data_IF_621152798986
#
_entry.id   IF_621152798986
#
_cell.length_a   1.000
_cell.length_b   1.000
_cell.length_c   1.000
_cell.angle_alpha   90.00
_cell.angle_beta   90.00
_cell.angle_gamma   90.00
#
_symmetry.space_group_name_H-M   'P 1'
#
loop_
_entity.id
_entity.type
_entity.pdbx_description
1 polymer ?
#
# COMPACT_ATOMS: atom_id res chain seq x y z
N UNK A 1 11.01 2.40 -17.09
CA UNK A 1 11.16 3.44 -18.43
C UNK A 1 11.34 5.33 -17.94
N UNK A 2 10.35 5.36 -16.11
CA UNK A 2 9.86 6.37 -15.40
C UNK A 2 11.43 6.93 -15.17
N UNK A 3 12.59 6.24 -14.58
CA UNK A 3 13.77 6.32 -14.43
C UNK A 3 14.36 7.81 -15.28
N UNK A 4 14.44 7.21 -16.51
CA UNK A 4 15.16 7.78 -17.72
C UNK A 4 14.51 9.31 -18.12
N UNK A 5 13.45 9.17 -18.34
CA UNK A 5 12.35 10.52 -18.07
C UNK A 5 12.62 11.52 -17.18
N UNK A 6 13.03 10.64 -15.87
CA UNK A 6 13.31 12.06 -14.34
C UNK A 6 14.63 12.48 -15.04
N UNK A 7 15.73 12.07 -15.20
CA UNK A 7 16.82 11.99 -15.09
C UNK A 7 17.59 12.59 -16.45
N UNK A 8 17.09 11.80 -17.33
CA UNK A 8 17.12 12.35 -18.91
C UNK A 8 16.86 13.61 -19.93
N UNK A 9 15.24 13.56 -19.58
CA UNK A 9 14.68 14.79 -20.43
C UNK A 9 14.07 15.59 -19.01
N UNK A 10 12.96 15.79 -18.96
CA UNK A 10 12.42 16.32 -17.62
C UNK A 10 11.94 16.41 -16.60
N UNK A 11 12.56 16.81 -15.50
CA UNK A 11 12.75 16.32 -14.14
C UNK A 11 11.34 17.06 -13.45
N UNK A 12 10.88 18.17 -13.95
CA UNK A 12 9.82 18.67 -13.48
C UNK A 12 8.03 18.52 -13.42
N UNK A 13 8.26 17.12 -14.82
CA UNK A 13 6.77 16.43 -15.08
C UNK A 13 6.84 15.51 -14.22
N UNK A 14 7.96 14.80 -13.70
CA UNK A 14 7.85 13.37 -12.67
C UNK A 14 8.11 13.88 -11.19
N UNK A 15 7.19 13.15 -10.87
CA UNK A 15 7.17 13.21 -9.02
C UNK A 15 8.53 12.70 -8.59
N UNK A 16 8.13 13.54 -7.41
CA UNK A 16 9.59 12.95 -6.65
C UNK A 16 8.93 12.16 -5.17
N UNK A 17 9.53 10.70 -5.13
CA UNK A 17 8.83 9.88 -4.25
C UNK A 17 9.73 10.27 -2.91
N UNK A 18 10.31 11.34 -2.69
CA UNK A 18 10.58 11.93 -1.41
C UNK A 18 9.62 12.66 -0.58
N UNK A 19 8.87 13.42 -1.48
CA UNK A 19 8.39 14.77 -1.21
C UNK A 19 7.08 14.45 -2.05
N UNK A 20 5.96 13.53 -1.94
CA UNK A 20 5.05 13.31 -2.21
C UNK A 20 3.80 12.81 -1.09
N UNK A 21 2.78 13.61 -0.82
CA UNK A 21 2.24 14.49 -2.24
C UNK A 21 2.35 15.70 -2.42
N UNK A 22 2.04 15.99 -3.36
CA UNK A 22 2.00 17.85 -3.12
C UNK A 22 0.71 18.11 -3.47
N UNK A 23 -0.02 17.22 -4.17
CA UNK A 23 -1.71 18.09 -4.18
C UNK A 23 -2.43 17.66 -3.47
N UNK A 24 -3.53 18.64 -3.09
CA UNK A 24 -4.55 18.19 -1.99
C UNK A 24 -5.11 16.58 -2.66
N UNK A 25 -5.07 15.65 -1.29
CA UNK A 25 -6.49 14.69 -2.07
C UNK A 25 -7.84 14.38 -2.67
N UNK A 26 -7.89 16.03 -2.55
CA UNK A 26 -9.47 16.22 -2.70
C UNK A 26 -9.65 16.64 -4.26
N UNK A 27 -8.27 17.31 -4.54
CA UNK A 27 -8.38 17.64 -6.03
C UNK A 27 -8.49 16.27 -7.05
N UNK A 28 -10.23 17.07 -7.88
CA UNK A 28 -10.62 15.88 -8.82
C UNK A 28 -11.31 14.91 -8.29
N UNK A 29 -11.77 14.91 -7.02
CA UNK A 29 -12.34 13.45 -6.12
C UNK A 29 -13.21 13.70 -5.45
N UNK A 30 -14.26 14.60 -5.32
CA UNK A 30 -15.24 15.71 -4.44
C UNK A 30 -15.81 14.56 -3.16
N UNK A 31 -15.63 13.22 -3.49
CA UNK A 31 -16.35 12.19 -2.91
C UNK A 31 -15.24 11.25 -2.18
N UNK A 32 -13.77 10.95 -1.81
CA UNK A 32 -12.81 10.19 -1.47
C UNK A 32 -13.26 9.83 -0.07
N UNK A 33 -13.33 8.75 -0.02
CA UNK A 33 -13.65 7.97 1.37
C UNK A 33 -12.07 7.75 1.65
N UNK A 34 -12.16 7.84 3.14
CA UNK A 34 -11.17 7.24 3.47
C UNK A 34 -10.60 5.34 3.42
N UNK A 35 -9.50 4.78 3.93
CA UNK A 35 -9.82 3.52 4.22
C UNK A 35 -9.79 3.35 5.20
N UNK A 36 -10.55 2.21 5.20
CA UNK A 36 -11.09 1.75 7.17
C UNK A 36 -10.28 0.86 7.37
N UNK A 37 -9.16 0.72 8.67
CA UNK A 37 -8.62 0.28 9.58
C UNK A 37 -9.42 -0.90 10.25
N UNK A 38 -9.05 -2.07 9.43
CA UNK A 38 -10.26 -3.69 10.21
C UNK A 38 -9.71 -4.01 12.02
N UNK A 39 -8.31 -3.89 11.69
CA UNK A 39 -7.39 -4.35 13.08
C UNK A 39 -7.11 -3.36 13.77
N UNK A 40 -7.35 -3.33 14.96
CA UNK A 40 -7.14 -2.66 15.85
C UNK A 40 -5.79 -2.17 16.22
N UNK A 41 -5.08 -1.73 16.73
CA UNK A 41 -3.90 -1.00 16.92
C UNK A 41 -3.21 -2.05 18.31
N UNK A 42 -3.98 -2.73 19.17
CA UNK A 42 -3.77 -2.86 20.09
C UNK A 42 -3.93 -4.42 19.67
N UNK A 43 -4.76 -4.97 19.05
CA UNK A 43 -4.67 -6.62 18.21
C UNK A 43 -3.15 -6.17 17.39
N UNK A 44 -2.82 -5.60 16.93
CA UNK A 44 -1.82 -5.56 16.36
C UNK A 44 -0.55 -5.99 17.11
N UNK A 45 -0.60 -4.83 18.00
CA UNK A 45 0.27 -4.69 19.03
C UNK A 45 0.72 -6.45 20.10
N UNK A 46 -0.54 -6.98 20.70
CA UNK A 46 -0.59 -8.41 20.95
C UNK A 46 0.06 -9.28 20.14
N UNK A 47 -0.33 -9.02 18.84
CA UNK A 47 0.16 -10.02 17.77
C UNK A 47 1.51 -9.77 17.55
N UNK A 48 2.26 -8.74 18.10
CA UNK A 48 3.77 -8.52 17.78
C UNK A 48 4.50 -8.44 16.66
N UNK A 49 3.20 -8.25 15.52
CA UNK A 49 3.49 -7.53 14.53
C UNK A 49 4.47 -6.72 14.53
N UNK A 50 5.65 -6.72 13.41
CA UNK A 50 6.87 -5.92 13.38
C UNK A 50 5.89 -4.45 12.69
N UNK A 51 6.68 -3.28 13.02
CA UNK A 51 6.00 -1.66 12.51
C UNK A 51 5.85 -1.78 11.36
N UNK A 52 6.78 -2.58 10.43
CA UNK A 52 6.59 -2.26 9.18
C UNK A 52 5.67 -3.30 8.10
N UNK A 53 4.79 -4.20 8.95
CA UNK A 53 3.78 -5.01 8.86
C UNK A 53 2.40 -4.50 9.48
N UNK A 54 2.44 -3.17 9.97
CA UNK A 54 1.21 -2.56 10.24
C UNK A 54 0.63 -2.09 9.57
N UNK A 55 0.67 -2.51 8.61
CA UNK A 55 -0.57 -1.51 7.47
C UNK A 55 -2.00 -1.99 7.68
N UNK A 56 -3.26 -1.70 6.73
CA UNK A 56 -4.56 -1.60 6.57
C UNK A 56 -4.75 -3.14 6.08
N UNK A 57 -3.94 -4.09 5.57
CA UNK A 57 -3.70 -5.47 5.54
C UNK A 57 -3.34 -6.44 7.31
N UNK A 58 -2.98 -5.94 7.85
CA UNK A 58 -2.45 -6.83 9.11
C UNK A 58 -3.36 -7.65 9.69
N UNK A 59 -4.75 -7.35 9.65
CA UNK A 59 -5.86 -8.44 9.85
C UNK A 59 -5.65 -9.81 9.22
N UNK A 60 -5.05 -9.87 7.73
CA UNK A 60 -4.80 -11.01 6.86
C UNK A 60 -3.23 -11.61 8.18
N UNK A 61 -2.27 -10.92 8.15
CA UNK A 61 -1.57 -11.25 8.79
C UNK A 61 -1.95 -12.24 9.64
N UNK A 62 -2.56 -11.16 10.80
CA UNK A 62 -2.75 -12.25 11.98
C UNK A 62 -3.22 -13.32 12.27
N UNK A 63 -4.46 -13.53 11.27
CA UNK A 63 -5.26 -14.95 10.46
C UNK A 63 -3.82 -15.85 10.05
N UNK A 64 -2.67 -15.36 9.67
CA UNK A 64 -1.61 -16.03 9.16
C UNK A 64 -0.88 -16.81 9.80
N UNK A 65 -0.29 -15.91 10.75
CA UNK A 65 0.07 -16.21 12.32
C UNK A 65 -0.66 -17.67 13.29
N UNK A 66 -2.33 -16.96 13.49
CA UNK A 66 -2.86 -17.96 14.24
C UNK A 66 -2.77 -19.53 13.32
N UNK A 67 -3.28 -19.38 11.93
CA UNK A 67 -2.80 -20.52 11.23
C UNK A 67 -2.02 -21.30 11.71
N UNK A 68 -0.44 -20.91 11.55
CA UNK A 68 0.57 -21.33 11.92
C UNK A 68 1.10 -22.30 12.88
N UNK A 69 0.45 -21.48 14.17
CA UNK A 69 0.66 -21.85 15.71
C UNK A 69 -0.56 -22.94 15.67
N UNK A 70 -1.33 -22.84 14.68
CA UNK A 70 -2.90 -24.13 15.39
C UNK A 70 -2.49 -25.25 14.50
N UNK A 71 -1.35 -25.43 13.24
CA UNK A 71 -1.63 -26.16 12.34
C UNK A 71 0.33 -26.96 12.49
N UNK A 72 0.89 -26.35 13.47
CA UNK A 72 2.20 -26.98 13.90
C UNK A 72 1.84 -28.61 13.93
N UNK A 73 2.71 -29.66 13.02
CA UNK A 73 3.96 -29.38 12.85
C UNK A 73 3.71 -29.33 10.72
N UNK A 74 2.85 -29.04 10.37
CA UNK A 74 2.65 -29.24 8.93
C UNK A 74 2.80 -27.78 7.80
N UNK A 75 3.51 -27.47 7.67
CA UNK A 75 3.66 -26.00 7.23
C UNK A 75 2.57 -25.05 5.78
N UNK A 76 2.45 -26.22 4.72
CA UNK A 76 1.11 -26.29 3.32
C UNK A 76 -0.20 -25.95 4.16
N UNK A 77 -0.83 -26.31 5.33
CA UNK A 77 -1.97 -25.79 5.56
C UNK A 77 -2.49 -24.43 5.48
N UNK A 78 -1.99 -23.32 5.40
CA UNK A 78 -1.88 -22.59 5.62
C UNK A 78 -2.15 -21.43 4.16
N UNK A 79 -2.60 -22.03 2.97
CA UNK A 79 -1.76 -21.60 2.02
C UNK A 79 -2.70 -20.25 1.29
N UNK A 80 -3.98 -20.56 1.17
CA UNK A 80 -5.36 -19.60 0.99
C UNK A 80 -5.14 -18.37 1.66
N UNK A 81 -4.64 -18.62 3.55
CA UNK A 81 -4.70 -17.77 4.33
C UNK A 81 -3.52 -16.58 3.62
N UNK A 82 -2.33 -17.05 3.51
CA UNK A 82 -1.14 -16.70 2.62
C UNK A 82 -1.92 -15.54 1.52
N UNK A 83 -2.14 -16.48 0.32
CA UNK A 83 -2.61 -16.02 -0.84
C UNK A 83 -3.92 -14.59 -0.48
N UNK A 84 -4.34 -14.84 0.64
CA UNK A 84 -5.36 -13.58 0.51
C UNK A 84 -4.46 -12.26 1.62
N UNK A 85 -3.54 -12.94 2.37
CA UNK A 85 -2.72 -11.59 2.58
C UNK A 85 -1.89 -10.70 1.50
N UNK A 86 -1.28 -11.93 0.30
CA UNK A 86 -0.14 -11.49 -0.57
C UNK A 86 -1.38 -10.71 -1.39
N UNK A 87 -2.65 -11.26 -1.96
CA UNK A 87 -3.83 -10.29 -2.34
C UNK A 87 -3.99 -8.78 -1.72
N UNK A 88 -3.87 -8.72 -0.53
CA UNK A 88 -4.57 -7.58 -0.10
C UNK A 88 -3.26 -6.93 -0.15
N UNK A 89 -1.97 -7.01 -0.14
CA UNK A 89 -0.96 -6.12 -0.11
C UNK A 89 -0.05 -6.15 -1.44
N UNK A 90 -0.76 -6.55 -2.57
CA UNK A 90 -1.06 -6.25 -3.70
C UNK A 90 -2.05 -5.49 -4.13
N UNK A 91 -3.02 -5.26 -3.36
CA UNK A 91 -3.76 -4.48 -3.97
C UNK A 91 -3.30 -3.02 -2.93
N UNK A 92 -2.77 -2.87 -2.19
CA UNK A 92 -2.20 -1.82 -1.50
C UNK A 92 -1.22 -1.37 -2.53
N UNK A 93 -0.62 -1.78 -3.15
CA UNK A 93 0.81 -1.77 -3.83
C UNK A 93 -0.14 -0.78 -5.41
N UNK A 94 -1.32 -1.75 -5.65
CA UNK A 94 -2.00 -1.24 -7.03
C UNK A 94 -2.43 0.58 -6.66
N UNK A 95 -2.61 0.23 -5.41
CA UNK A 95 -2.92 1.75 -4.93
C UNK A 95 -1.75 3.10 -4.52
N UNK A 96 -0.90 2.43 -4.09
CA UNK A 96 0.28 3.08 -4.36
C UNK A 96 0.68 3.74 -5.84
N UNK A 97 0.65 3.03 -6.35
CA UNK A 97 0.67 3.26 -7.83
C UNK A 97 0.01 4.32 -8.47
N UNK A 98 -1.64 3.80 -8.37
CA UNK A 98 -2.24 4.98 -8.73
C UNK A 98 -1.98 6.34 -8.33
N UNK A 99 -1.58 6.43 -6.89
CA UNK A 99 -1.22 7.62 -6.77
C UNK A 99 -0.03 8.26 -7.31
N UNK A 100 1.22 7.70 -7.26
CA UNK A 100 2.23 8.19 -8.18
C UNK A 100 1.80 8.30 -9.57
N UNK A 101 1.05 7.88 -9.94
CA UNK A 101 0.46 8.40 -11.86
C UNK A 101 -0.32 9.59 -11.62
N UNK A 102 -1.16 9.46 -10.59
CA UNK A 102 -1.92 10.56 -10.02
C UNK A 102 -1.25 12.42 -10.15
N UNK A 103 -0.29 12.08 -9.52
CA UNK A 103 0.58 13.24 -9.64
C UNK A 103 1.59 13.48 -10.60
N UNK A 104 1.86 12.75 -11.24
CA UNK A 104 2.44 12.62 -12.58
C UNK A 104 1.86 13.26 -13.72
N UNK A 105 0.32 13.08 -13.30
CA UNK A 105 -0.93 13.74 -14.80
C UNK A 105 -1.11 14.72 -14.07
N UNK A 106 -0.95 15.35 -12.75
CA UNK A 106 -1.24 16.74 -12.47
C UNK A 106 -0.51 17.50 -12.75
N UNK A 107 1.14 17.10 -12.34
CA UNK A 107 2.25 17.64 -12.72
C UNK A 107 2.13 17.95 -14.03
N UNK A 108 1.89 17.25 -15.10
CA UNK A 108 2.01 17.53 -16.12
C UNK A 108 0.67 18.29 -17.15
N UNK A 109 -0.38 18.50 -16.14
CA UNK A 109 -1.67 19.29 -16.44
C UNK A 109 -0.58 20.79 -16.25
N UNK A 110 -0.25 21.31 -15.11
CA UNK A 110 0.24 22.31 -14.48
C UNK A 110 1.07 22.91 -15.60
N UNK A 111 2.00 21.73 -16.09
CA UNK A 111 2.86 22.53 -16.52
C UNK A 111 2.59 23.04 -18.36
N UNK A 112 1.29 22.37 -18.73
CA UNK A 112 0.61 22.65 -20.11
C UNK A 112 0.19 24.20 -19.81
#
# INVERSE_FOLDING_TARGET
AHLARRYLWDAEGEPDPLNMPSFPPDLGMPRRQPRSMVASAAQLAQGHVPLEQRDFCGHHLLRLLRCHRDNFPVPWGCHELRHAWDNCQHEDYVMRMKEFERERRLLQRQKR
#
